data_IF_537849201254
#
_entry.id   IF_537849201254
#
_cell.length_a   1.000
_cell.length_b   1.000
_cell.length_c   1.000
_cell.angle_alpha   90.00
_cell.angle_beta   90.00
_cell.angle_gamma   90.00
#
_symmetry.space_group_name_H-M   'P 1'
#
loop_
_entity.id
_entity.type
_entity.pdbx_description
1 polymer ?
#
# COMPACT_ATOMS: atom_id res chain seq x y z
N UNK A 1 -47.50 25.82 40.12
CA UNK A 1 -48.47 24.78 39.29
C UNK A 1 -47.75 23.95 38.83
N UNK A 2 -47.25 23.03 38.52
CA UNK A 2 -46.89 22.25 37.83
C UNK A 2 -47.53 21.68 36.51
N UNK A 3 -47.23 22.16 35.17
CA UNK A 3 -47.77 21.63 34.03
C UNK A 3 -47.62 20.21 33.46
N UNK A 4 -48.49 19.34 33.87
CA UNK A 4 -48.58 17.65 33.33
C UNK A 4 -47.78 18.01 32.04
N UNK A 5 -48.18 18.58 31.06
CA UNK A 5 -48.01 18.18 29.28
C UNK A 5 -46.72 19.03 29.44
N UNK A 6 -45.93 19.74 29.96
CA UNK A 6 -45.02 20.56 29.86
C UNK A 6 -43.78 19.63 30.01
N UNK A 7 -43.99 18.30 31.14
CA UNK A 7 -43.27 17.68 31.68
C UNK A 7 -43.37 16.47 31.32
N UNK A 8 -44.36 16.45 30.76
CA UNK A 8 -44.44 15.02 29.49
C UNK A 8 -43.83 15.11 27.95
N UNK A 9 -43.60 16.42 27.66
CA UNK A 9 -42.58 16.59 26.90
C UNK A 9 -41.37 16.77 26.91
N UNK A 10 -40.92 17.54 28.07
CA UNK A 10 -39.30 17.42 28.88
C UNK A 10 -38.51 15.73 28.77
N UNK A 11 -40.12 15.18 28.98
CA UNK A 11 -39.54 13.54 29.63
C UNK A 11 -39.00 12.96 27.73
N UNK A 12 -39.75 12.94 26.96
CA UNK A 12 -39.96 12.58 25.62
C UNK A 12 -38.74 13.48 25.17
N UNK A 13 -38.32 14.32 25.64
CA UNK A 13 -36.98 15.62 24.76
C UNK A 13 -35.54 14.61 25.36
N UNK A 14 -35.67 14.56 26.53
CA UNK A 14 -34.48 13.93 27.49
C UNK A 14 -34.06 12.51 27.35
N UNK A 15 -35.38 11.74 26.67
CA UNK A 15 -35.32 10.17 26.23
C UNK A 15 -34.61 10.11 25.01
N UNK A 16 -35.32 11.56 23.82
CA UNK A 16 -34.80 11.59 22.56
C UNK A 16 -33.31 11.88 22.77
N UNK A 17 -32.37 12.61 23.17
CA UNK A 17 -31.57 13.55 24.01
C UNK A 17 -30.11 11.67 23.95
N UNK A 18 -30.53 11.32 24.92
CA UNK A 18 -30.11 9.69 25.04
C UNK A 18 -29.88 8.89 24.08
N UNK A 19 -30.98 8.49 23.67
CA UNK A 19 -31.47 7.99 21.93
C UNK A 19 -30.14 8.02 21.09
N UNK A 20 -30.24 9.51 20.89
CA UNK A 20 -29.19 10.27 19.92
C UNK A 20 -27.44 10.05 20.60
N UNK A 21 -27.55 10.10 21.52
CA UNK A 21 -26.06 9.90 22.45
C UNK A 21 -25.72 8.65 22.20
N UNK A 22 -26.44 7.60 22.32
CA UNK A 22 -26.07 6.30 21.99
C UNK A 22 -26.06 6.15 20.30
N UNK A 23 -26.71 6.43 20.01
CA UNK A 23 -26.32 6.35 18.42
C UNK A 23 -25.34 7.15 17.79
N UNK A 24 -25.06 7.89 18.15
CA UNK A 24 -24.09 9.09 17.42
C UNK A 24 -22.08 7.93 18.43
N UNK A 25 -22.58 7.32 19.37
CA UNK A 25 -21.37 6.47 19.91
C UNK A 25 -21.31 4.97 18.79
N UNK A 26 -22.72 4.84 18.87
CA UNK A 26 -22.28 3.74 17.95
C UNK A 26 -21.70 3.51 16.52
N UNK A 27 -22.34 4.52 16.17
CA UNK A 27 -21.86 4.92 14.61
C UNK A 27 -20.17 5.54 14.75
N UNK A 28 -19.87 6.15 15.91
CA UNK A 28 -18.19 6.29 15.87
C UNK A 28 -17.39 5.08 16.14
N UNK A 29 -17.65 4.25 16.54
CA UNK A 29 -17.55 2.68 16.93
C UNK A 29 -17.63 1.88 15.76
N UNK A 30 -18.88 2.08 14.78
CA UNK A 30 -18.34 1.57 13.95
C UNK A 30 -17.77 2.25 12.47
N UNK A 31 -17.32 3.61 12.51
CA UNK A 31 -17.08 3.88 11.28
C UNK A 31 -15.27 3.94 11.82
N UNK A 32 -14.91 3.78 12.94
CA UNK A 32 -13.29 2.88 13.38
C UNK A 32 -13.41 1.38 12.82
N UNK A 33 -13.94 0.78 13.69
CA UNK A 33 -13.73 -0.68 12.90
C UNK A 33 -13.98 -1.03 10.93
N UNK A 34 -14.66 -0.31 10.45
CA UNK A 34 -15.03 -0.33 9.42
C UNK A 34 -13.65 1.33 8.33
N UNK A 35 -12.70 1.64 8.74
CA UNK A 35 -11.60 2.00 8.56
C UNK A 35 -10.65 1.28 9.05
N UNK A 36 -10.49 1.07 10.09
CA UNK A 36 -9.16 -0.22 10.78
C UNK A 36 -9.27 -1.53 9.58
N UNK A 37 -10.46 -2.11 8.94
CA UNK A 37 -10.67 -2.93 8.28
C UNK A 37 -10.17 -3.09 7.43
N UNK A 38 -10.83 -1.99 6.29
CA UNK A 38 -10.59 -1.48 5.27
C UNK A 38 -9.12 -1.34 5.19
N UNK A 39 -7.91 -0.23 5.88
CA UNK A 39 -6.57 -0.27 6.38
C UNK A 39 -5.94 -1.76 6.64
N UNK A 40 -6.77 -2.29 6.77
CA UNK A 40 -5.73 -3.94 6.80
C UNK A 40 -5.89 -4.64 5.43
N UNK A 41 -7.11 -4.76 5.03
CA UNK A 41 -7.10 -5.27 4.05
C UNK A 41 -6.44 -4.55 2.54
N UNK A 42 -6.47 -3.23 2.84
CA UNK A 42 -5.48 -2.55 1.84
C UNK A 42 -3.92 -2.93 1.82
N UNK A 43 -3.17 -2.82 3.28
CA UNK A 43 -2.21 -3.65 3.60
C UNK A 43 -1.73 -4.86 3.03
N UNK A 44 -3.33 -6.26 3.50
CA UNK A 44 -2.57 -7.17 2.73
C UNK A 44 -2.79 -7.51 1.47
N UNK A 45 -4.09 -7.51 1.05
CA UNK A 45 -4.41 -7.44 -0.52
C UNK A 45 -3.37 -6.76 -1.81
N UNK A 46 -3.68 -5.80 -1.41
CA UNK A 46 -3.05 -4.51 -2.33
C UNK A 46 -1.38 -3.90 -1.74
N UNK A 47 -0.86 -4.55 -1.37
CA UNK A 47 0.74 -4.36 -1.41
C UNK A 47 1.17 -4.27 -2.97
N UNK A 48 1.78 -2.95 -3.06
CA UNK A 48 2.77 -3.43 -4.24
C UNK A 48 3.46 -5.13 -3.95
N UNK A 49 3.38 -6.09 -5.19
CA UNK A 49 3.98 -6.75 -5.30
C UNK A 49 5.80 -6.04 -4.92
N UNK A 50 6.48 -6.64 -4.17
CA UNK A 50 7.54 -6.31 -3.55
C UNK A 50 8.02 -5.93 -4.30
N UNK A 51 8.59 -4.71 -4.94
CA UNK A 51 9.39 -4.22 -6.38
C UNK A 51 10.71 -5.60 -6.02
N UNK A 52 9.98 -6.05 -7.20
CA UNK A 52 11.46 -6.68 -8.05
C UNK A 52 13.26 -6.39 -7.75
N UNK A 53 13.44 -6.75 -6.96
CA UNK A 53 15.10 -6.02 -6.10
C UNK A 53 15.32 -6.46 -7.74
N UNK A 54 15.89 -5.20 -8.35
CA UNK A 54 16.73 -5.33 -9.66
C UNK A 54 18.09 -5.29 -8.90
N UNK A 55 18.20 -6.61 -9.45
CA UNK A 55 19.84 -7.68 -8.91
C UNK A 55 21.07 -7.01 -9.89
N UNK A 56 20.74 -6.62 -10.96
CA UNK A 56 21.61 -6.13 -11.95
C UNK A 56 21.46 -4.87 -12.43
N UNK A 57 20.84 -3.85 -11.49
CA UNK A 57 20.67 -2.52 -12.31
C UNK A 57 21.49 -1.68 -12.20
N UNK A 58 22.71 -1.88 -11.59
CA UNK A 58 24.41 -1.10 -11.97
C UNK A 58 24.77 -1.65 -12.94
N UNK A 59 25.05 -2.77 -13.68
CA UNK A 59 25.50 -3.63 -15.34
C UNK A 59 24.28 -3.41 -15.83
N UNK A 60 22.76 -3.16 -15.79
CA UNK A 60 22.27 -2.87 -16.94
C UNK A 60 22.84 -1.45 -17.18
N UNK A 61 22.51 -0.61 -16.39
CA UNK A 61 22.89 1.05 -16.40
C UNK A 61 24.43 1.39 -16.85
N UNK A 62 25.68 0.54 -16.77
CA UNK A 62 26.63 0.42 -17.53
C UNK A 62 26.36 0.31 -18.78
N UNK A 63 25.94 -0.68 -19.13
CA UNK A 63 25.53 -1.18 -20.11
C UNK A 63 24.28 -0.12 -21.58
N UNK A 64 23.44 0.23 -20.88
CA UNK A 64 23.17 1.81 -21.50
C UNK A 64 23.82 2.66 -22.09
N UNK A 65 24.74 3.54 -20.84
CA UNK A 65 25.66 4.54 -21.26
C UNK A 65 26.46 3.96 -21.98
N UNK A 66 27.57 3.20 -22.38
CA UNK A 66 28.41 2.60 -23.02
C UNK A 66 27.24 2.45 -24.78
N UNK A 67 26.48 2.12 -24.47
CA UNK A 67 25.19 2.39 -26.09
C UNK A 67 25.41 3.42 -26.44
N UNK A 68 24.61 4.17 -25.37
CA UNK A 68 24.80 6.19 -26.04
C UNK A 68 26.21 6.28 -25.97
N UNK A 69 27.06 5.91 -25.69
CA UNK A 69 28.48 6.76 -26.04
C UNK A 69 28.88 6.17 -27.48
N UNK A 70 29.12 4.66 -27.63
CA UNK A 70 29.65 3.84 -28.87
C UNK A 70 27.84 3.52 -30.20
N UNK A 71 26.96 4.25 -30.42
CA UNK A 71 26.12 4.11 -31.34
C UNK A 71 26.71 3.42 -32.97
N UNK A 72 27.34 3.91 -33.19
CA UNK A 72 28.40 3.61 -34.58
C UNK A 72 29.25 2.43 -34.02
N UNK A 73 29.65 1.88 -33.03
CA UNK A 73 30.38 0.61 -32.97
C UNK A 73 29.81 -0.27 -31.26
N UNK A 74 28.83 -0.33 -31.19
CA UNK A 74 28.34 -0.94 -30.21
C UNK A 74 28.98 -2.00 -29.81
N UNK A 75 29.61 -2.74 -30.57
CA UNK A 75 30.88 -4.05 -30.15
C UNK A 75 31.35 -3.79 -29.11
N UNK A 76 32.39 -2.85 -28.76
CA UNK A 76 33.15 -1.86 -27.73
C UNK A 76 31.94 -2.49 -26.33
N UNK A 77 30.85 -2.20 -26.52
CA UNK A 77 30.11 -2.87 -24.98
C UNK A 77 30.25 -3.81 -24.66
N UNK A 78 30.82 -4.86 -25.48
CA UNK A 78 30.76 -6.36 -25.21
C UNK A 78 30.92 -6.96 -24.29
N UNK A 79 31.84 -5.99 -23.24
CA UNK A 79 32.84 -6.42 -21.80
C UNK A 79 31.33 -6.35 -20.94
N UNK A 80 30.78 -4.71 -21.20
CA UNK A 80 29.74 -4.85 -20.30
C UNK A 80 28.39 -5.50 -20.60
N UNK A 81 28.26 -6.04 -21.39
CA UNK A 81 26.56 -7.00 -21.75
C UNK A 81 27.48 -7.98 -20.92
N UNK A 82 28.48 -8.94 -21.02
CA UNK A 82 28.82 -9.83 -20.42
C UNK A 82 28.51 -9.76 -18.69
N UNK A 83 29.37 -8.52 -18.33
CA UNK A 83 29.10 -8.41 -16.72
C UNK A 83 27.38 -8.38 -16.39
N UNK A 84 26.31 -7.44 -17.22
CA UNK A 84 25.28 -8.33 -17.05
C UNK A 84 24.68 -9.29 -17.15
N UNK A 85 24.68 -10.02 -18.31
CA UNK A 85 24.42 -11.07 -18.39
C UNK A 85 24.81 -12.45 -17.57
N UNK A 86 26.18 -12.15 -16.86
CA UNK A 86 26.44 -12.82 -15.75
C UNK A 86 25.78 -12.46 -14.08
N UNK A 87 25.74 -11.42 -14.34
CA UNK A 87 24.91 -10.50 -13.07
C UNK A 87 23.46 -11.58 -13.37
N UNK A 88 22.46 -11.36 -14.14
CA UNK A 88 21.25 -11.90 -14.34
C UNK A 88 21.31 -13.28 -14.08
N UNK A 89 22.43 -14.24 -14.82
CA UNK A 89 22.57 -15.36 -14.70
C UNK A 89 22.44 -15.99 -12.72
N UNK A 90 23.19 -15.05 -12.04
CA UNK A 90 23.53 -15.43 -10.93
C UNK A 90 22.05 -14.85 -10.24
N UNK A 91 21.74 -13.63 -10.34
CA UNK A 91 20.01 -13.60 -10.06
C UNK A 91 19.00 -14.42 -10.20
N UNK A 92 19.01 -15.15 -11.29
CA UNK A 92 17.89 -16.15 -11.82
C UNK A 92 18.21 -17.42 -11.20
N UNK A 93 19.75 -17.69 -10.25
CA UNK A 93 19.88 -18.70 -9.31
C UNK A 93 19.50 -18.41 -8.04
N UNK A 94 19.63 -17.38 -7.31
CA UNK A 94 19.30 -16.85 -6.19
C UNK A 94 17.24 -16.63 -6.00
N UNK A 95 16.90 -16.29 -7.07
CA UNK A 95 15.05 -16.68 -7.49
C UNK A 95 14.71 -17.55 -7.28
N UNK A 96 15.77 -19.05 -7.32
CA UNK A 96 15.15 -20.38 -7.43
C UNK A 96 14.90 -21.28 -5.99
N UNK A 97 15.16 -20.10 -4.95
CA UNK A 97 14.42 -20.83 -3.34
C UNK A 97 13.23 -21.34 -3.32
N UNK A 98 13.17 -22.65 -3.12
CA UNK A 98 12.11 -23.03 -2.75
C UNK A 98 11.24 -22.50 -1.60
N UNK A 99 9.77 -22.40 -2.54
CA UNK A 99 9.05 -21.72 -1.41
C UNK A 99 8.33 -22.63 0.00
#
# INVERSE_FOLDING_TARGET
SSNPELESVRSVLKESENVLEKLQTHEEAMLKKVTERAMELHQKEFKLPQQKIIICQPEKDACLACYEEHLKDPLKCAPLVRMYQDCVRRGRKQTKVPS
#
